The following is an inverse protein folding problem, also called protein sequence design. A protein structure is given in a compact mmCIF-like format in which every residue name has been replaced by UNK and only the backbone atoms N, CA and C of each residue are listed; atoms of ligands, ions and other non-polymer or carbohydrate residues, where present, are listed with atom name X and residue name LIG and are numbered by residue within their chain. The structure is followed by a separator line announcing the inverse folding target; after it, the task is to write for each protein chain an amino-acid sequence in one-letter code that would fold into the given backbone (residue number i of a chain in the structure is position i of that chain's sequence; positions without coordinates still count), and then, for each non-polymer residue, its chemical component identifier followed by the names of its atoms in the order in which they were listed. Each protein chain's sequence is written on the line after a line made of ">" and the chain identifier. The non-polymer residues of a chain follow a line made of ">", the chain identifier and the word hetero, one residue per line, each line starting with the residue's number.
data_IF_286040083790
#
_entry.id   IF_286040083790
#
_cell.length_a   1.000
_cell.length_b   1.000
_cell.length_c   1.000
_cell.angle_alpha   90.00
_cell.angle_beta   90.00
_cell.angle_gamma   90.00
#
_symmetry.space_group_name_H-M   'P 1'
#
loop_
_entity.id
_entity.type
_entity.pdbx_description
1 polymer ?
#
# COMPACT_ATOMS: atom_id res chain seq x y z
N UNK A 1 34.41 -6.44 -6.44
CA UNK A 1 32.75 -5.55 -6.30
C UNK A 1 32.23 -7.15 -5.90
N UNK A 2 31.61 -6.81 -4.89
CA UNK A 2 29.94 -7.35 -4.38
C UNK A 2 28.53 -6.85 -5.97
N UNK A 3 28.06 -8.40 -6.72
CA UNK A 3 27.28 -7.98 -7.23
C UNK A 3 25.75 -7.75 -6.47
N UNK A 4 25.20 -6.94 -6.81
CA UNK A 4 23.75 -6.78 -6.38
C UNK A 4 23.19 -8.04 -7.41
N UNK A 5 22.71 -9.20 -6.59
CA UNK A 5 21.58 -9.66 -7.44
C UNK A 5 20.10 -9.52 -6.87
N UNK A 6 18.83 -9.70 -7.79
CA UNK A 6 18.08 -9.44 -7.64
C UNK A 6 17.68 -11.05 -7.70
N UNK A 7 16.99 -11.27 -5.86
CA UNK A 7 16.14 -13.05 -5.69
C UNK A 7 14.98 -13.10 -5.78
N UNK A 8 14.19 -14.19 -5.75
CA UNK A 8 12.72 -14.25 -5.43
C UNK A 8 12.27 -14.47 -3.89
N UNK A 9 11.42 -13.20 -3.48
CA UNK A 9 11.01 -13.54 -1.89
C UNK A 9 10.48 -14.30 -1.49
N UNK A 10 10.16 -14.98 -0.37
CA UNK A 10 9.53 -16.19 0.05
C UNK A 10 8.03 -15.67 -0.44
N UNK A 11 7.27 -15.07 -0.69
CA UNK A 11 6.29 -15.12 -1.18
C UNK A 11 5.95 -15.20 -2.60
N UNK A 12 6.89 -14.74 -3.61
CA UNK A 12 7.16 -14.59 -4.80
C UNK A 12 6.33 -16.11 -5.28
N UNK A 13 6.67 -17.37 -4.62
CA UNK A 13 6.88 -18.61 -5.19
C UNK A 13 5.19 -19.12 -4.40
N UNK A 14 4.97 -18.26 -4.45
CA UNK A 14 3.22 -18.72 -3.29
C UNK A 14 2.37 -18.30 -3.90
N UNK A 15 0.91 -19.49 -4.15
CA UNK A 15 -0.15 -19.02 -4.64
C UNK A 15 -1.09 -18.09 -3.57
N UNK A 16 -1.46 -17.33 -4.12
CA UNK A 16 -2.46 -16.21 -3.66
C UNK A 16 -3.63 -16.47 -2.36
N UNK A 17 -3.99 -17.82 -2.49
CA UNK A 17 -5.05 -18.34 -1.59
C UNK A 17 -4.04 -19.82 -0.56
N UNK A 18 -2.37 -19.69 -0.46
CA UNK A 18 -2.20 -20.30 0.31
C UNK A 18 -1.99 -19.70 1.56
N UNK A 19 -2.34 -20.47 2.72
CA UNK A 19 -2.05 -19.97 4.17
C UNK A 19 -1.32 -19.26 4.65
N UNK A 20 -0.32 -19.68 3.99
CA UNK A 20 1.44 -18.64 4.80
C UNK A 20 1.11 -17.45 3.82
N UNK A 21 0.67 -17.14 2.72
CA UNK A 21 0.74 -15.64 2.18
C UNK A 21 -0.72 -15.00 2.62
N UNK A 22 -1.61 -15.95 3.13
CA UNK A 22 -2.60 -15.34 3.64
C UNK A 22 -2.05 -14.46 4.82
N UNK A 23 -1.50 -15.44 5.55
CA UNK A 23 -1.13 -15.09 7.16
C UNK A 23 -0.01 -14.21 7.17
N UNK A 24 0.74 -13.70 6.07
CA UNK A 24 1.72 -12.94 6.02
C UNK A 24 1.17 -11.27 5.98
N UNK A 25 -0.19 -11.54 4.75
CA UNK A 25 -0.88 -10.41 4.13
C UNK A 25 -1.39 -10.25 5.84
N UNK A 26 -1.87 -10.71 6.67
CA UNK A 26 -2.58 -10.31 7.82
C UNK A 26 -2.11 -9.57 8.59
N UNK A 27 -0.90 -10.46 8.92
CA UNK A 27 0.41 -9.97 10.22
C UNK A 27 1.14 -8.67 9.39
N UNK A 28 1.25 -8.24 8.47
CA UNK A 28 1.45 -7.25 7.57
C UNK A 28 0.42 -6.04 7.92
N UNK A 29 -0.66 -6.01 7.65
CA UNK A 29 -1.87 -5.29 8.28
C UNK A 29 -1.68 -5.07 9.42
N UNK A 30 -1.54 -6.03 10.39
CA UNK A 30 -1.62 -5.83 11.77
C UNK A 30 -0.44 -4.52 12.29
N UNK A 31 0.87 -4.87 11.48
CA UNK A 31 2.39 -4.64 11.23
C UNK A 31 1.88 -2.96 11.59
N UNK A 32 1.52 -2.92 9.85
CA UNK A 32 1.41 -1.48 9.48
C UNK A 32 -0.05 -0.55 10.26
N UNK A 33 -0.58 -1.16 10.72
CA UNK A 33 -2.10 -0.08 11.66
C UNK A 33 -0.65 0.02 12.64
N UNK A 34 -0.41 -0.58 13.73
CA UNK A 34 0.81 -0.62 14.91
C UNK A 34 1.52 0.87 14.54
N UNK A 35 1.92 0.80 13.40
CA UNK A 35 3.05 1.95 13.08
C UNK A 35 2.59 3.00 12.12
N UNK A 36 0.95 2.75 12.33
CA UNK A 36 0.13 3.88 12.06
C UNK A 36 0.39 4.58 10.58
N UNK A 37 0.99 3.37 9.64
CA UNK A 37 1.35 3.57 8.18
C UNK A 37 0.31 4.75 7.30
N UNK A 38 -1.35 4.15 7.30
CA UNK A 38 -2.11 5.40 6.65
C UNK A 38 -2.38 6.65 7.57
N UNK A 39 -2.00 6.94 8.27
CA UNK A 39 -2.26 7.94 9.31
C UNK A 39 -0.86 8.64 9.27
N UNK A 40 0.59 8.11 8.96
CA UNK A 40 1.38 8.62 8.51
C UNK A 40 1.38 9.40 7.13
N UNK A 41 1.07 8.27 6.14
CA UNK A 41 0.78 8.61 4.50
C UNK A 41 -0.03 9.62 4.67
N UNK A 42 -1.38 9.42 4.83
CA UNK A 42 -2.49 10.49 4.99
C UNK A 42 -1.91 12.14 5.37
N UNK A 43 -0.73 12.20 6.48
CA UNK A 43 -0.40 13.52 6.98
C UNK A 43 0.70 13.78 6.14
N UNK A 44 1.64 13.16 5.46
CA UNK A 44 2.63 13.72 4.45
C UNK A 44 1.82 14.07 2.67
N UNK A 45 0.68 13.31 2.86
CA UNK A 45 -0.20 13.91 1.23
C UNK A 45 -0.58 15.30 1.76
N UNK A 46 -1.05 15.26 2.82
CA UNK A 46 -1.56 16.71 3.03
C UNK A 46 -0.80 17.81 3.90
N UNK A 47 0.62 17.19 3.87
CA UNK A 47 1.48 18.22 3.87
C UNK A 47 2.56 18.60 2.74
N UNK A 48 2.48 17.86 1.82
CA UNK A 48 3.16 18.02 0.88
C UNK A 48 2.57 18.17 -0.48
N UNK A 49 1.06 18.13 -0.48
CA UNK A 49 0.43 17.68 -2.00
C UNK A 49 -0.24 18.34 -1.63
N UNK A 50 -0.18 19.94 -2.40
CA UNK A 50 -0.70 20.91 -1.32
C UNK A 50 -2.30 21.31 -2.52
N UNK A 51 -3.06 20.34 -3.07
CA UNK A 51 -3.99 19.98 -3.91
C UNK A 51 -4.48 18.29 -4.31
N UNK A 52 -5.63 18.21 -4.79
CA UNK A 52 -5.86 17.16 -4.83
C UNK A 52 -5.14 16.23 -6.07
N UNK A 53 -4.76 15.13 -6.31
CA UNK A 53 -3.93 15.13 -7.47
C UNK A 53 -5.06 14.14 -8.52
N UNK A 54 -4.89 14.40 -9.86
CA UNK A 54 -6.05 13.97 -10.70
C UNK A 54 -6.33 12.08 -10.77
N UNK A 55 -5.47 11.87 -10.33
CA UNK A 55 -4.78 10.40 -10.30
C UNK A 55 -3.45 9.84 -9.47
N UNK A 56 -3.75 8.63 -8.94
CA UNK A 56 -2.56 8.02 -7.97
C UNK A 56 -2.66 6.35 -8.22
N UNK A 57 -1.44 6.01 -8.69
CA UNK A 57 -1.20 4.64 -8.79
C UNK A 57 -0.94 3.84 -7.42
N UNK A 58 -1.37 2.97 -6.92
CA UNK A 58 -0.20 2.08 -5.73
C UNK A 58 0.75 1.06 -6.88
N UNK A 59 1.53 0.17 -6.81
CA UNK A 59 2.09 -0.47 -7.49
C UNK A 59 2.82 -1.75 -6.16
N UNK A 60 2.52 -2.89 -6.06
CA UNK A 60 2.14 -4.06 -5.12
C UNK A 60 0.57 -3.90 -4.07
N UNK A 61 -0.39 -3.50 -4.90
CA UNK A 61 -1.27 -3.06 -3.62
C UNK A 61 -1.84 -3.92 -3.07
N UNK A 62 -1.46 -5.55 -2.80
CA UNK A 62 -2.50 -6.66 -2.35
C UNK A 62 -3.59 -6.73 -2.28
N UNK A 63 -3.99 -6.38 -1.54
CA UNK A 63 -5.36 -6.36 -1.21
C UNK A 63 -6.09 -5.28 -1.25
N UNK A 64 -5.36 -3.94 -1.56
CA UNK A 64 -5.63 -2.48 -1.37
C UNK A 64 -6.12 -1.66 -0.45
N UNK A 65 -6.07 -2.76 0.92
CA UNK A 65 -6.52 -2.58 2.53
C UNK A 65 -5.52 -1.09 2.77
N UNK A 66 -4.47 -0.87 2.83
CA UNK A 66 -3.82 0.28 2.96
C UNK A 66 -4.27 1.68 1.98
N UNK A 67 -4.59 1.60 0.40
CA UNK A 67 -4.88 2.53 -0.32
C UNK A 67 -5.86 3.05 0.21
N UNK A 68 -7.12 1.94 0.42
CA UNK A 68 -8.49 2.34 0.60
C UNK A 68 -8.40 3.06 2.52
N UNK A 69 -7.45 2.85 3.06
CA UNK A 69 -7.17 3.30 4.46
C UNK A 69 -7.24 5.12 4.34
N UNK A 70 -5.73 5.20 3.56
CA UNK A 70 -5.15 6.86 3.05
C UNK A 70 -6.87 7.10 2.30
N UNK A 71 -7.42 6.62 1.56
CA UNK A 71 -8.52 7.60 0.59
C UNK A 71 -9.53 7.90 1.95
N UNK A 72 -9.69 6.80 2.47
CA UNK A 72 -10.80 7.60 3.78
C UNK A 72 -10.42 8.93 4.63
N UNK A 73 -9.20 8.72 4.91
CA UNK A 73 -8.67 9.40 5.62
C UNK A 73 -8.31 11.07 4.72
N UNK A 74 -8.10 10.99 3.61
CA UNK A 74 -8.07 12.18 2.53
C UNK A 74 -9.53 12.33 1.88
N UNK A 75 -10.72 11.97 1.85
CA UNK A 75 -11.77 12.18 0.80
C UNK A 75 -12.28 13.31 1.15
N UNK A 76 -12.19 13.74 2.49
CA UNK A 76 -12.67 15.46 2.97
C UNK A 76 -11.65 15.92 2.35
N UNK A 77 -10.83 16.22 2.05
CA UNK A 77 -9.71 16.89 1.75
C UNK A 77 -9.47 16.94 -0.17
N UNK A 78 -9.45 16.00 -0.50
CA UNK A 78 -9.47 15.28 -2.16
C UNK A 78 -10.52 14.70 -2.75
N UNK A 79 -11.28 15.90 -3.29
CA UNK A 79 -12.36 15.18 -4.02
C UNK A 79 -11.70 14.81 -5.79
N UNK A 80 -12.65 14.04 -6.05
CA UNK A 80 -12.66 13.85 -7.26
C UNK A 80 -11.26 12.58 -8.22
N UNK A 81 -10.79 12.43 -6.83
CA UNK A 81 -9.03 11.60 -7.51
C UNK A 81 -9.27 10.22 -7.63
N UNK A 82 -9.23 9.70 -8.94
CA UNK A 82 -8.88 8.59 -9.28
C UNK A 82 -7.86 7.58 -8.57
N UNK A 83 -8.01 6.32 -8.26
CA UNK A 83 -7.12 5.53 -7.48
C UNK A 83 -6.88 4.25 -8.39
N UNK A 84 -6.06 4.20 -9.13
CA UNK A 84 -5.54 2.86 -9.85
C UNK A 84 -4.45 1.45 -8.58
N UNK A 85 -5.20 0.72 -8.57
CA UNK A 85 -3.90 -0.28 -7.68
C UNK A 85 -3.89 -1.38 -8.76
N UNK A 86 -2.61 -1.67 -8.78
CA UNK A 86 -1.73 -2.70 -9.57
C UNK A 86 -1.42 -3.61 -8.77
N UNK A 87 -1.50 -4.71 -8.89
CA UNK A 87 -0.82 -6.00 -7.89
C UNK A 87 -0.94 -6.77 -9.03
N UNK A 88 -0.15 -8.17 -8.81
CA UNK A 88 0.06 -9.45 -9.72
C UNK A 88 -0.82 -10.48 -9.61
#
# INVERSE_FOLDING_TARGET
>A
MEHRRLAPEILDGLVADDFRALAARRDLRRINALMFQARIMASLLRKFVPGPPRRILEIGAGDGSFMLAVARRMAGHWPGVELTMLDR
#
